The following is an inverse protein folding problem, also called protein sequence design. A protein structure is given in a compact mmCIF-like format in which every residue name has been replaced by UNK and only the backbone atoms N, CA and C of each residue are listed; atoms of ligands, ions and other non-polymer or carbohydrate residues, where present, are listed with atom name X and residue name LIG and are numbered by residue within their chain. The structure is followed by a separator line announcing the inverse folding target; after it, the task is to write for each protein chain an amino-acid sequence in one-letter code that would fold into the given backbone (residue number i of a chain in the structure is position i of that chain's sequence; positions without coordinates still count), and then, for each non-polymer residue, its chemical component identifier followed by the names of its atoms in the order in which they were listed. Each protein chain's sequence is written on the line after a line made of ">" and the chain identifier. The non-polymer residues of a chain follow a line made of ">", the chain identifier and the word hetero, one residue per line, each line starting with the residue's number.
data_IF_676282514469
#
_entry.id   IF_676282514469
#
_cell.length_a   1.000
_cell.length_b   1.000
_cell.length_c   1.000
_cell.angle_alpha   90.00
_cell.angle_beta   90.00
_cell.angle_gamma   90.00
#
_symmetry.space_group_name_H-M   'P 1'
#
loop_
_entity.id
_entity.type
_entity.pdbx_description
1 polymer ?
#
# COMPACT_ATOMS: atom_id res chain seq x y z
N UNK A 1 10.09 -21.32 19.21
CA UNK A 1 9.52 -22.72 19.26
C UNK A 1 8.62 -22.24 18.56
N UNK A 2 7.52 -21.62 18.86
CA UNK A 2 6.05 -21.17 18.07
C UNK A 2 6.37 -20.36 16.83
N UNK A 3 7.05 -19.13 17.13
CA UNK A 3 7.68 -18.38 16.21
C UNK A 3 8.22 -18.59 14.91
N UNK A 4 9.55 -19.77 15.33
CA UNK A 4 10.15 -20.72 14.68
C UNK A 4 9.81 -21.53 13.30
N UNK A 5 8.63 -21.77 13.91
CA UNK A 5 7.93 -22.78 13.16
C UNK A 5 7.25 -22.15 12.17
N UNK A 6 6.38 -20.88 12.15
CA UNK A 6 5.47 -20.22 11.23
C UNK A 6 6.66 -19.10 10.31
N UNK A 7 7.73 -18.87 10.90
CA UNK A 7 8.82 -18.26 9.93
C UNK A 7 9.43 -19.36 8.43
N UNK A 8 9.09 -20.37 8.85
CA UNK A 8 9.26 -21.52 7.70
C UNK A 8 7.95 -21.50 6.43
N UNK A 9 6.83 -21.11 7.09
CA UNK A 9 6.00 -20.98 6.27
C UNK A 9 5.76 -19.49 5.78
N UNK A 10 6.30 -18.27 6.30
CA UNK A 10 6.23 -17.22 5.52
C UNK A 10 7.52 -16.65 4.32
N UNK A 11 8.86 -17.85 4.71
CA UNK A 11 9.28 -17.64 3.29
C UNK A 11 9.05 -17.94 2.25
N UNK A 12 7.42 -17.94 1.79
CA UNK A 12 7.37 -17.59 0.37
C UNK A 12 6.32 -16.66 -0.03
N UNK A 13 6.39 -15.46 0.87
CA UNK A 13 5.50 -14.32 0.91
C UNK A 13 6.54 -12.94 0.87
N UNK A 14 6.13 -12.30 0.01
CA UNK A 14 7.27 -10.83 0.06
C UNK A 14 7.36 -10.39 1.27
N UNK A 15 8.19 -9.70 1.49
CA UNK A 15 8.69 -8.96 2.98
C UNK A 15 7.55 -8.36 3.00
N UNK A 16 6.74 -7.51 2.59
CA UNK A 16 6.00 -6.04 3.02
C UNK A 16 4.75 -7.20 3.79
N UNK A 17 4.33 -8.15 2.85
CA UNK A 17 2.76 -8.73 3.32
C UNK A 17 3.22 -9.61 4.84
N UNK A 18 4.47 -10.16 4.80
CA UNK A 18 5.16 -11.06 6.54
C UNK A 18 5.39 -9.88 7.31
N UNK A 19 5.96 -8.80 7.42
CA UNK A 19 5.94 -7.82 8.26
C UNK A 19 4.58 -7.60 8.58
N UNK A 20 3.86 -7.34 7.52
CA UNK A 20 2.12 -6.83 8.27
C UNK A 20 1.49 -8.16 8.81
N UNK A 21 1.61 -9.33 8.09
CA UNK A 21 0.91 -10.53 9.02
C UNK A 21 1.96 -10.85 10.78
N UNK A 22 2.81 -10.51 10.21
CA UNK A 22 3.89 -10.68 11.98
C UNK A 22 3.35 -9.52 12.83
N UNK A 23 3.65 -8.45 12.33
CA UNK A 23 2.63 -7.52 13.17
C UNK A 23 1.24 -7.26 13.88
N UNK A 24 0.26 -7.89 12.43
CA UNK A 24 -1.24 -8.71 13.04
C UNK A 24 -1.27 -9.92 14.32
N UNK A 25 -0.40 -11.01 14.15
CA UNK A 25 0.43 -11.91 14.99
C UNK A 25 0.57 -11.06 16.31
N UNK A 26 1.60 -10.03 16.57
CA UNK A 26 1.91 -9.44 17.85
C UNK A 26 0.95 -8.80 18.83
N UNK A 27 -0.54 -8.17 17.81
CA UNK A 27 -1.33 -7.88 18.36
C UNK A 27 -2.63 -8.77 18.80
N UNK A 28 -2.05 -9.81 18.33
CA UNK A 28 -3.06 -11.01 18.90
C UNK A 28 -2.40 -11.65 20.72
N UNK A 29 -0.81 -11.59 20.57
CA UNK A 29 0.19 -11.68 21.44
C UNK A 29 -0.15 -10.93 22.44
N UNK A 30 -0.28 -9.61 22.07
CA UNK A 30 -0.31 -8.64 22.92
C UNK A 30 -2.24 -8.64 23.57
N UNK A 31 -3.05 -8.86 22.63
CA UNK A 31 -4.21 -8.92 23.78
C UNK A 31 -4.36 -10.05 24.11
N UNK A 32 -3.78 -11.81 23.79
CA UNK A 32 -3.85 -12.61 24.97
C UNK A 32 -3.14 -12.20 26.17
N UNK A 33 -1.66 -11.69 26.20
CA UNK A 33 -1.15 -11.61 27.12
C UNK A 33 -1.84 -10.54 28.44
N UNK A 34 -2.75 -9.62 28.25
CA UNK A 34 -3.05 -8.62 28.70
C UNK A 34 -4.04 -9.08 29.49
N UNK A 35 -5.43 -10.18 28.88
CA UNK A 35 -5.93 -10.63 29.06
C UNK A 35 -6.52 -11.53 29.93
N UNK A 36 -5.64 -13.06 29.55
CA UNK A 36 -5.72 -14.19 30.17
C UNK A 36 -4.12 -14.52 30.61
N UNK A 37 -3.29 -13.25 30.62
CA UNK A 37 -1.85 -13.58 31.18
C UNK A 37 -0.59 -14.18 30.39
N UNK A 38 0.35 -14.09 31.16
CA UNK A 38 2.03 -14.07 30.24
C UNK A 38 1.85 -15.42 29.89
N UNK A 39 1.60 -15.94 28.56
CA UNK A 39 2.16 -16.85 27.95
C UNK A 39 1.22 -18.14 27.64
N UNK A 40 -0.35 -17.10 28.10
CA UNK A 40 -1.54 -18.15 28.01
C UNK A 40 -1.45 -18.40 26.37
N UNK A 41 -1.63 -17.92 25.49
CA UNK A 41 -1.48 -18.50 23.68
C UNK A 41 -0.65 -19.74 24.00
N UNK A 42 0.23 -19.91 24.13
CA UNK A 42 1.51 -20.30 24.25
C UNK A 42 1.08 -21.98 24.89
N UNK A 43 0.83 -21.99 26.11
CA UNK A 43 -0.14 -22.69 26.78
C UNK A 43 -1.35 -23.37 25.93
N UNK A 44 -1.72 -22.50 25.44
CA UNK A 44 -3.41 -22.79 24.98
C UNK A 44 -3.16 -24.20 23.99
N UNK A 45 -2.21 -23.38 23.01
CA UNK A 45 -1.51 -24.07 21.47
C UNK A 45 -0.83 -25.28 22.23
N UNK A 46 0.41 -25.78 23.09
CA UNK A 46 0.93 -26.28 23.81
C UNK A 46 -0.04 -28.01 24.06
N UNK A 47 -1.16 -27.44 24.68
CA UNK A 47 -1.51 -28.43 25.51
C UNK A 47 -3.07 -28.65 24.68
N UNK A 48 -2.85 -27.90 23.76
CA UNK A 48 -4.44 -28.22 22.43
C UNK A 48 -5.57 -27.82 23.38
N UNK A 49 -5.49 -26.98 24.19
CA UNK A 49 -6.98 -26.44 24.96
C UNK A 49 -7.94 -26.12 24.02
N UNK A 50 -8.80 -26.58 23.68
CA UNK A 50 -9.77 -26.76 22.64
C UNK A 50 -10.84 -25.41 23.16
N UNK A 51 -10.78 -25.40 24.67
CA UNK A 51 -11.98 -23.89 25.18
C UNK A 51 -11.42 -23.16 25.14
N UNK A 52 -9.95 -23.14 25.46
CA UNK A 52 -9.44 -21.47 25.76
C UNK A 52 -8.89 -21.03 25.00
N UNK A 53 -8.68 -21.66 23.65
CA UNK A 53 -8.58 -21.19 22.54
C UNK A 53 -9.94 -20.81 21.69
N UNK A 54 -10.98 -21.23 21.72
CA UNK A 54 -12.21 -20.35 21.28
C UNK A 54 -12.89 -19.75 22.10
N UNK A 55 -12.52 -19.46 23.33
CA UNK A 55 -12.75 -18.21 24.41
C UNK A 55 -11.78 -16.82 24.20
N UNK A 56 -10.59 -17.56 23.56
CA UNK A 56 -9.60 -16.51 22.90
C UNK A 56 -9.98 -16.11 21.49
N UNK A 57 -10.45 -16.86 20.62
CA UNK A 57 -11.09 -16.29 19.57
C UNK A 57 -12.23 -15.34 19.53
N UNK A 58 -12.89 -15.73 20.31
CA UNK A 58 -14.47 -15.10 20.28
C UNK A 58 -14.13 -13.70 21.03
N UNK A 59 -13.23 -13.77 22.07
CA UNK A 59 -12.96 -12.90 23.04
C UNK A 59 -12.07 -11.79 22.25
N UNK A 60 -11.21 -12.29 21.11
CA UNK A 60 -10.55 -10.91 20.06
C UNK A 60 -10.88 -10.83 19.08
N UNK A 61 -12.09 -11.61 19.07
CA UNK A 61 -12.79 -10.96 17.92
C UNK A 61 -13.62 -9.51 17.90
N UNK A 62 -14.60 -9.83 19.63
CA UNK A 62 -15.23 -8.96 20.22
C UNK A 62 -14.55 -7.99 20.38
N UNK A 63 -13.32 -7.78 20.95
CA UNK A 63 -12.02 -6.71 20.77
C UNK A 63 -11.93 -5.73 19.69
N UNK A 64 -10.92 -6.85 18.61
CA UNK A 64 -11.22 -6.15 16.90
C UNK A 64 -13.19 -5.30 16.75
N UNK A 65 -13.49 -5.84 16.96
CA UNK A 65 -15.13 -5.20 16.46
C UNK A 65 -15.94 -4.13 17.78
N UNK A 66 -15.40 -3.98 18.76
CA UNK A 66 -15.62 -2.88 19.32
C UNK A 66 -14.09 -1.68 19.27
N UNK A 67 -13.39 -2.02 18.30
CA UNK A 67 -12.50 -1.49 18.27
C UNK A 67 -12.87 -0.62 17.08
N UNK A 68 -13.48 -1.33 15.89
CA UNK A 68 -13.68 -0.53 14.70
C UNK A 68 -14.43 0.18 14.41
N UNK A 69 -13.32 1.19 13.78
CA UNK A 69 -14.12 2.59 13.42
C UNK A 69 -14.80 2.34 11.74
N UNK A 70 -15.59 2.82 11.60
CA UNK A 70 -16.42 2.78 10.24
C UNK A 70 -15.32 2.73 8.72
N UNK A 71 -14.55 3.71 9.01
CA UNK A 71 -13.34 3.55 7.60
C UNK A 71 -12.13 2.25 7.83
N UNK A 72 -11.63 1.22 8.90
CA UNK A 72 -10.82 0.64 9.06
C UNK A 72 -11.48 -0.88 8.94
N UNK A 73 -12.67 -1.15 8.51
CA UNK A 73 -13.50 -2.48 8.61
C UNK A 73 -12.58 -3.78 8.07
N UNK A 74 -12.23 -3.37 6.68
CA UNK A 74 -11.41 -4.07 5.70
C UNK A 74 -10.43 -4.66 6.87
N UNK A 75 -9.47 -3.47 7.48
CA UNK A 75 -8.10 -3.69 8.15
C UNK A 75 -8.58 -4.79 8.90
N UNK A 76 -9.71 -4.37 9.80
CA UNK A 76 -10.25 -5.57 10.88
C UNK A 76 -10.34 -7.11 10.48
N UNK A 77 -11.28 -7.17 9.22
CA UNK A 77 -11.37 -8.29 8.51
C UNK A 77 -9.79 -9.09 8.32
N UNK A 78 -9.15 -8.13 7.73
CA UNK A 78 -7.38 -8.84 7.25
C UNK A 78 -6.47 -9.47 8.66
N UNK A 79 -6.72 -8.54 9.63
CA UNK A 79 -6.26 -8.86 11.09
C UNK A 79 -7.00 -9.93 11.65
N UNK A 80 -7.92 -10.29 11.55
CA UNK A 80 -8.83 -11.50 12.21
C UNK A 80 -8.21 -12.94 10.99
N UNK A 81 -8.44 -12.33 10.17
CA UNK A 81 -8.14 -13.74 9.00
C UNK A 81 -6.69 -13.75 9.20
N UNK A 82 -5.91 -13.09 9.30
CA UNK A 82 -4.09 -13.56 9.79
C UNK A 82 -4.28 -13.99 10.98
N UNK A 83 -4.78 -13.98 12.03
CA UNK A 83 -4.53 -14.13 13.50
C UNK A 83 -5.20 -16.02 13.77
N UNK A 84 -6.60 -15.66 12.73
CA UNK A 84 -6.84 -17.12 12.35
C UNK A 84 -6.04 -18.31 11.65
N UNK A 85 -5.71 -17.74 10.36
CA UNK A 85 -4.59 -18.72 9.63
C UNK A 85 -3.55 -19.07 10.27
N UNK A 86 -3.04 -18.23 11.29
CA UNK A 86 -2.01 -18.23 12.06
C UNK A 86 -2.11 -19.63 13.30
N UNK A 87 -3.34 -19.23 13.92
CA UNK A 87 -3.85 -20.50 14.84
C UNK A 87 -3.99 -21.66 14.19
N UNK A 88 -4.53 -21.43 12.96
CA UNK A 88 -5.25 -23.31 12.13
C UNK A 88 -3.85 -23.30 11.67
N UNK A 89 -2.70 -22.74 11.33
CA UNK A 89 -1.39 -23.21 10.88
C UNK A 89 -0.63 -23.94 12.05
N UNK A 90 -0.26 -22.91 13.50
CA UNK A 90 0.16 -23.78 14.23
C UNK A 90 -0.16 -25.17 15.25
N UNK A 91 -1.56 -25.06 14.95
CA UNK A 91 -2.03 -25.98 15.29
C UNK A 91 -2.17 -27.21 14.57
N UNK A 92 -1.75 -27.69 13.16
CA UNK A 92 -1.57 -28.48 11.75
C UNK A 92 -0.44 -28.76 11.97
N UNK A 93 0.41 -27.44 12.76
CA UNK A 93 1.73 -28.24 12.61
C UNK A 93 2.45 -28.97 13.96
N UNK A 94 1.51 -29.01 15.38
CA UNK A 94 2.09 -29.52 16.29
C UNK A 94 1.08 -30.41 16.26
N UNK A 95 0.38 -30.71 15.47
CA UNK A 95 -0.52 -31.97 15.32
C UNK A 95 -0.24 -32.69 14.43
N UNK A 96 0.94 -32.18 13.34
CA UNK A 96 1.74 -33.30 12.58
C UNK A 96 2.83 -34.48 13.72
N UNK A 97 3.06 -33.33 14.77
CA UNK A 97 3.95 -34.11 15.52
C UNK A 97 3.17 -35.44 16.59
N UNK A 98 2.05 -35.01 17.15
CA UNK A 98 0.74 -35.66 18.12
C UNK A 98 0.05 -36.54 16.88
N UNK A 99 0.24 -37.65 17.57
CA UNK A 99 -1.02 -38.74 15.99
C UNK A 99 -2.29 -38.41 16.63
N UNK A 100 -2.77 -37.30 16.68
CA UNK A 100 -4.60 -37.13 17.20
C UNK A 100 -5.45 -36.21 16.01
N UNK A 101 -5.45 -36.60 14.82
CA UNK A 101 -6.52 -36.38 13.40
C UNK A 101 -7.65 -35.86 13.81
N UNK A 102 -8.59 -36.78 14.62
CA UNK A 102 -9.64 -36.27 15.02
C UNK A 102 -10.19 -35.53 16.04
N UNK A 103 -9.24 -35.04 17.15
CA UNK A 103 -9.13 -33.60 17.60
C UNK A 103 -9.01 -32.43 17.12
N UNK A 104 -8.66 -32.29 15.73
CA UNK A 104 -7.73 -31.24 15.09
C UNK A 104 -8.98 -30.96 13.74
N UNK A 105 -9.52 -32.23 13.60
CA UNK A 105 -10.99 -32.40 12.25
C UNK A 105 -12.13 -31.60 13.40
N UNK A 106 -12.28 -31.81 14.70
CA UNK A 106 -13.41 -31.22 15.73
C UNK A 106 -13.30 -29.69 16.25
N UNK A 107 -12.04 -29.18 16.00
CA UNK A 107 -11.44 -28.14 16.20
C UNK A 107 -11.83 -27.57 14.78
N UNK A 108 -10.92 -27.71 13.90
CA UNK A 108 -11.41 -27.20 12.68
C UNK A 108 -12.86 -26.99 12.16
N UNK A 109 -13.35 -27.89 12.35
CA UNK A 109 -15.38 -27.37 12.34
C UNK A 109 -15.47 -26.79 13.37
N UNK A 110 -15.55 -26.34 14.35
CA UNK A 110 -15.95 -25.31 15.38
C UNK A 110 -15.40 -23.97 15.00
N UNK A 111 -14.01 -24.13 14.50
CA UNK A 111 -13.44 -23.01 13.93
C UNK A 111 -14.24 -22.26 12.32
N UNK A 112 -14.42 -23.37 11.78
CA UNK A 112 -15.04 -22.80 10.62
C UNK A 112 -16.58 -22.91 10.87
N UNK A 113 -17.20 -23.60 11.79
CA UNK A 113 -18.49 -22.86 12.57
C UNK A 113 -18.67 -21.44 13.06
N UNK A 114 -17.91 -21.01 13.86
CA UNK A 114 -18.02 -19.75 14.44
C UNK A 114 -17.37 -19.04 13.35
N UNK A 115 -16.77 -18.99 12.18
CA UNK A 115 -16.41 -18.17 11.27
C UNK A 115 -17.93 -18.10 10.36
N UNK A 116 -18.15 -19.32 10.10
CA UNK A 116 -19.52 -18.65 8.97
C UNK A 116 -21.03 -18.42 10.18
N UNK A 117 -20.57 -18.58 11.20
CA UNK A 117 -22.23 -18.13 11.89
C UNK A 117 -21.73 -16.17 12.29
N UNK A 118 -20.22 -15.86 12.34
CA UNK A 118 -20.05 -14.79 12.57
C UNK A 118 -20.12 -13.93 11.15
N UNK A 119 -19.63 -14.74 10.20
CA UNK A 119 -19.59 -13.80 8.71
C UNK A 119 -21.38 -13.65 8.51
N UNK A 120 -22.35 -14.49 9.07
CA UNK A 120 -23.84 -14.50 8.93
C UNK A 120 -24.24 -13.11 9.65
N UNK A 121 -23.46 -12.78 10.78
CA UNK A 121 -23.88 -11.76 11.52
C UNK A 121 -23.33 -10.14 10.88
N UNK A 122 -22.44 -10.65 10.23
CA UNK A 122 -21.57 -8.96 9.33
C UNK A 122 -22.67 -8.63 8.02
N UNK A 123 -23.91 -9.02 8.10
CA UNK A 123 -24.98 -8.39 7.54
C UNK A 123 -24.81 -6.68 7.48
N UNK A 124 -24.18 -6.07 7.84
CA UNK A 124 -24.71 -4.28 7.87
C UNK A 124 -23.29 -4.07 7.13
N UNK A 125 -22.49 -4.72 5.33
CA UNK A 125 -21.95 -3.89 4.59
C UNK A 125 -23.18 -2.87 4.35
N UNK A 126 -23.13 -2.08 4.76
CA UNK A 126 -23.56 -0.75 3.76
C UNK A 126 -22.62 -0.77 3.05
N UNK A 127 -23.08 -0.68 1.27
CA UNK A 127 -22.34 -1.14 0.19
C UNK A 127 -21.97 0.07 0.32
N UNK A 128 -20.28 0.95 0.53
CA UNK A 128 -20.38 1.98 0.60
C UNK A 128 -20.28 2.47 -1.28
N UNK A 129 -21.38 2.98 -1.65
CA UNK A 129 -21.27 3.93 -2.74
C UNK A 129 -20.25 3.89 -3.36
N UNK A 130 -19.14 2.92 -4.44
CA UNK A 130 -17.93 3.25 -4.57
C UNK A 130 -18.16 4.62 -6.07
N UNK A 131 -17.75 5.97 -4.98
CA UNK A 131 -18.13 6.93 -5.77
C UNK A 131 -16.80 6.92 -6.40
N UNK A 132 -16.64 7.32 -7.95
CA UNK A 132 -15.22 6.99 -8.31
C UNK A 132 -15.03 8.17 -8.01
N UNK A 133 -13.51 7.74 -7.22
CA UNK A 133 -12.86 8.83 -7.03
C UNK A 133 -12.10 9.77 -7.56
N UNK A 134 -12.60 10.79 -7.92
CA UNK A 134 -11.58 11.86 -8.77
C UNK A 134 -11.52 13.47 -8.42
N UNK A 135 -10.65 13.76 -9.00
CA UNK A 135 -10.29 15.51 -8.64
C UNK A 135 -11.30 16.21 -9.43
N UNK A 136 -11.42 17.02 -9.09
CA UNK A 136 -12.50 18.38 -9.05
C UNK A 136 -10.97 18.90 -10.06
N UNK A 137 -11.81 19.60 -11.70
CA UNK A 137 -10.97 20.21 -12.69
C UNK A 137 -10.75 21.61 -12.52
N UNK A 138 -11.37 22.23 -11.14
CA UNK A 138 -10.95 23.39 -10.89
C UNK A 138 -9.52 23.41 -9.54
N UNK A 139 -9.86 21.98 -9.16
CA UNK A 139 -8.39 21.65 -8.12
C UNK A 139 -7.55 21.14 -9.36
N UNK A 140 -7.55 20.76 -10.05
CA UNK A 140 -6.29 20.47 -10.92
C UNK A 140 -5.52 21.72 -11.52
N UNK A 141 -6.13 22.42 -12.21
CA UNK A 141 -6.16 23.98 -12.69
C UNK A 141 -5.38 24.58 -11.53
N UNK A 142 -6.05 24.55 -10.43
CA UNK A 142 -5.02 24.76 -8.79
C UNK A 142 -3.65 24.40 -8.58
N UNK A 143 -4.07 23.00 -8.71
CA UNK A 143 -2.48 22.36 -8.64
C UNK A 143 -1.27 22.58 -9.72
N UNK A 144 -1.41 22.99 -11.38
CA UNK A 144 -0.87 23.18 -12.23
C UNK A 144 -0.09 24.89 -11.92
N UNK A 145 -1.13 25.41 -11.22
CA UNK A 145 -0.91 27.23 -10.86
C UNK A 145 0.31 26.68 -10.05
N UNK A 146 -0.52 26.18 -8.55
CA UNK A 146 0.94 25.73 -7.46
C UNK A 146 1.64 25.23 -7.55
N UNK A 147 2.13 24.41 -8.49
CA UNK A 147 3.29 23.62 -8.21
C UNK A 147 4.07 23.61 -9.65
N UNK A 148 3.91 25.09 -10.11
CA UNK A 148 4.70 25.61 -11.45
C UNK A 148 5.89 25.56 -10.93
N UNK A 149 6.59 25.05 -11.83
CA UNK A 149 8.59 25.16 -11.19
C UNK A 149 8.30 26.54 -11.30
N UNK A 150 8.58 27.98 -12.20
CA UNK A 150 8.72 28.99 -12.44
C UNK A 150 7.86 30.11 -11.04
N UNK A 151 6.74 29.69 -10.84
CA UNK A 151 6.35 30.55 -10.07
C UNK A 151 6.94 30.30 -8.31
N UNK A 152 7.80 31.06 -8.13
CA UNK A 152 8.40 30.84 -6.57
C UNK A 152 7.46 31.52 -5.61
N UNK A 153 6.62 32.65 -6.09
CA UNK A 153 5.74 33.19 -4.84
C UNK A 153 4.90 32.05 -4.19
N UNK A 154 4.11 31.81 -5.31
CA UNK A 154 3.28 30.64 -3.95
C UNK A 154 3.58 29.14 -4.45
N UNK A 155 4.54 28.33 -4.32
CA UNK A 155 4.83 27.75 -4.97
C UNK A 155 5.06 27.11 -3.43
N UNK A 156 5.11 25.67 -2.79
CA UNK A 156 5.26 25.26 -1.41
C UNK A 156 7.02 24.90 -1.30
N UNK A 157 7.66 24.53 -2.21
CA UNK A 157 8.69 24.40 -2.43
C UNK A 157 9.73 24.96 -3.15
N UNK A 158 10.88 25.22 -2.02
CA UNK A 158 11.63 26.88 -2.17
C UNK A 158 12.81 25.94 -3.15
N UNK A 159 13.61 25.19 -3.03
CA UNK A 159 14.27 25.06 -3.79
C UNK A 159 14.09 24.40 -4.98
N UNK A 160 14.25 25.11 -5.96
CA UNK A 160 14.34 25.32 -7.76
C UNK A 160 14.03 23.62 -7.85
N UNK A 161 15.34 22.85 -7.94
CA UNK A 161 15.38 21.25 -7.91
C UNK A 161 14.33 20.83 -7.26
N UNK A 162 13.73 20.89 -6.14
CA UNK A 162 12.59 20.36 -5.63
C UNK A 162 11.14 20.90 -6.27
N UNK A 163 11.13 22.23 -6.47
CA UNK A 163 9.74 22.10 -7.46
C UNK A 163 9.67 21.67 -8.89
N UNK A 164 11.08 21.66 -9.53
CA UNK A 164 10.95 20.44 -10.40
C UNK A 164 10.92 19.63 -10.48
N UNK A 165 11.22 18.78 -9.45
CA UNK A 165 11.31 17.09 -9.03
C UNK A 165 9.69 16.96 -8.92
N UNK A 166 8.87 17.69 -7.81
CA UNK A 166 7.59 17.98 -7.32
C UNK A 166 6.45 18.03 -8.62
N UNK A 167 6.65 18.69 -9.39
CA UNK A 167 5.98 19.13 -10.47
C UNK A 167 6.25 18.18 -11.58
N UNK A 168 6.90 17.39 -11.85
CA UNK A 168 7.61 16.10 -12.68
C UNK A 168 6.97 14.52 -11.84
N UNK A 169 6.93 14.49 -10.27
CA UNK A 169 6.47 13.56 -9.98
C UNK A 169 4.58 13.61 -10.16
N UNK A 170 3.73 15.06 -10.13
CA UNK A 170 2.72 15.06 -10.45
C UNK A 170 2.14 14.99 -11.33
N UNK A 171 3.13 15.44 -12.63
CA UNK A 171 2.48 15.36 -14.02
C UNK A 171 2.10 13.87 -14.32
N UNK A 172 3.36 13.16 -13.64
CA UNK A 172 3.52 11.70 -14.08
C UNK A 172 2.37 10.66 -13.35
N UNK A 173 1.96 11.26 -12.24
CA UNK A 173 0.50 11.07 -11.44
C UNK A 173 -0.50 10.99 -12.15
N UNK A 174 -0.80 12.31 -12.49
CA UNK A 174 -2.05 12.57 -13.01
C UNK A 174 -2.16 12.09 -14.63
N UNK A 175 -1.15 12.18 -15.34
CA UNK A 175 -1.35 11.96 -17.08
C UNK A 175 -1.19 10.31 -17.27
N UNK A 176 -0.26 9.30 -15.86
CA UNK A 176 0.25 8.18 -16.51
C UNK A 176 -0.50 7.00 -15.60
N UNK A 177 -1.64 8.22 -14.80
CA UNK A 177 -2.02 7.32 -13.80
C UNK A 177 -1.06 6.14 -13.14
N UNK A 178 0.22 6.73 -12.70
CA UNK A 178 0.71 5.41 -12.07
C UNK A 178 0.73 5.59 -10.92
N UNK A 179 0.86 4.31 -10.43
CA UNK A 179 0.71 3.75 -8.59
C UNK A 179 2.10 4.52 -8.11
N UNK A 180 2.13 5.17 -6.84
CA UNK A 180 3.37 5.46 -6.07
C UNK A 180 4.49 4.30 -6.04
N UNK A 181 4.26 3.44 -5.96
CA UNK A 181 5.10 1.90 -5.63
C UNK A 181 5.80 1.84 -7.59
N UNK A 182 4.79 2.33 -8.65
CA UNK A 182 5.24 1.76 -9.87
C UNK A 182 6.53 3.53 -10.10
N UNK A 183 6.09 4.60 -9.85
CA UNK A 183 6.52 5.70 -9.83
C UNK A 183 7.48 5.75 -9.43
N UNK A 184 7.91 4.99 -8.12
CA UNK A 184 9.33 5.18 -7.26
C UNK A 184 10.18 4.19 -8.09
N UNK A 185 10.15 3.05 -8.84
CA UNK A 185 10.57 1.56 -9.60
C UNK A 185 10.91 2.14 -10.76
N UNK A 186 10.60 3.86 -11.29
CA UNK A 186 11.06 4.26 -12.80
C UNK A 186 12.62 4.39 -12.99
N UNK A 187 12.97 3.87 -14.04
CA UNK A 187 14.56 4.45 -14.18
C UNK A 187 14.78 5.56 -14.89
N UNK A 188 15.88 6.24 -15.22
CA UNK A 188 16.09 7.04 -15.87
C UNK A 188 15.26 7.47 -17.34
N UNK A 189 16.19 5.87 -18.06
CA UNK A 189 16.02 5.34 -18.82
C UNK A 189 14.42 4.92 -19.35
N UNK A 190 13.28 5.41 -18.87
CA UNK A 190 12.34 4.35 -18.87
C UNK A 190 11.80 4.81 -20.41
N UNK A 191 12.09 6.12 -20.86
CA UNK A 191 11.65 6.27 -21.67
C UNK A 191 11.87 5.52 -23.18
N UNK A 192 10.79 4.66 -24.04
CA UNK A 192 10.79 4.02 -25.18
C UNK A 192 10.27 4.80 -26.27
N UNK A 193 11.56 4.72 -27.33
CA UNK A 193 10.47 5.39 -28.45
C UNK A 193 10.46 4.38 -30.08
N UNK A 194 9.96 4.51 -30.67
CA UNK A 194 9.93 3.59 -31.77
C UNK A 194 9.07 4.20 -33.11
N UNK A 195 9.42 4.45 -34.12
CA UNK A 195 9.40 4.78 -35.35
C UNK A 195 7.62 4.09 -35.55
N UNK A 196 6.55 4.65 -35.72
CA UNK A 196 5.32 3.88 -36.30
C UNK A 196 5.32 4.42 -38.18
N UNK A 197 5.78 3.60 -38.84
CA UNK A 197 5.60 3.51 -40.46
C UNK A 197 4.03 4.11 -40.77
N UNK A 198 2.61 3.50 -40.10
CA UNK A 198 1.64 3.75 -40.69
C UNK A 198 1.39 5.04 -40.36
N UNK A 199 1.69 5.78 -39.21
CA UNK A 199 1.46 7.50 -38.72
C UNK A 199 2.54 8.36 -39.57
N UNK A 200 3.81 7.54 -39.80
CA UNK A 200 5.05 8.37 -40.09
C UNK A 200 5.47 9.54 -39.48
N UNK A 201 5.27 8.90 -38.33
CA UNK A 201 5.41 9.76 -36.62
C UNK A 201 5.98 8.75 -35.83
N UNK A 202 7.20 9.06 -34.68
CA UNK A 202 7.51 8.71 -33.55
C UNK A 202 6.86 8.07 -32.51
N UNK A 203 6.71 6.96 -31.84
CA UNK A 203 5.91 7.07 -30.84
C UNK A 203 6.47 6.71 -29.66
N UNK A 204 6.09 7.20 -28.24
CA UNK A 204 6.95 7.33 -27.27
C UNK A 204 5.77 6.38 -26.19
N UNK A 205 6.83 5.73 -25.42
CA UNK A 205 6.01 4.94 -23.81
C UNK A 205 6.98 4.85 -23.05
N UNK A 206 6.34 4.41 -21.99
CA UNK A 206 6.84 3.70 -20.84
C UNK A 206 6.97 2.60 -20.49
N UNK A 207 7.76 1.64 -19.80
CA UNK A 207 7.89 0.13 -19.55
C UNK A 207 7.21 0.28 -18.12
N UNK A 208 6.22 -0.02 -17.93
CA UNK A 208 5.86 -0.27 -15.75
C UNK A 208 6.37 -1.49 -15.86
N UNK A 209 7.82 -1.76 -15.27
CA UNK A 209 8.59 -3.37 -14.93
C UNK A 209 9.23 -2.60 -13.72
N UNK A 210 9.37 -4.01 -12.86
CA UNK A 210 10.44 -4.24 -11.74
C UNK A 210 11.76 -4.04 -12.13
N UNK A 211 12.25 -2.88 -12.01
CA UNK A 211 13.64 -2.48 -12.34
C UNK A 211 14.77 -2.42 -11.42
N UNK A 212 15.51 -3.23 -11.52
CA UNK A 212 17.26 -2.82 -10.33
C UNK A 212 16.71 -3.29 -9.32
N UNK A 213 15.75 -3.99 -8.83
CA UNK A 213 15.15 -4.06 -7.24
C UNK A 213 15.95 -4.75 -6.65
N UNK A 214 16.94 -5.33 -7.50
CA UNK A 214 18.61 -6.34 -7.11
C UNK A 214 19.36 -4.82 -5.95
N UNK A 215 19.52 -3.82 -7.02
CA UNK A 215 20.20 -2.55 -6.44
C UNK A 215 19.39 -1.25 -5.73
N UNK A 216 18.25 -1.74 -5.04
CA UNK A 216 17.43 -0.90 -4.39
C UNK A 216 17.96 -0.40 -2.99
N UNK A 217 19.09 -0.15 -2.63
CA UNK A 217 19.36 0.76 -1.05
C UNK A 217 18.23 1.01 0.03
N UNK A 218 16.83 0.95 -0.66
CA UNK A 218 16.09 1.42 0.67
C UNK A 218 15.26 0.66 1.18
N UNK A 219 15.41 0.40 2.09
CA UNK A 219 14.61 -0.16 3.52
C UNK A 219 13.00 -0.95 3.26
N UNK A 220 12.16 0.37 2.57
CA UNK A 220 11.25 -0.23 2.52
C UNK A 220 11.00 0.02 0.39
N UNK A 221 11.70 -1.24 -0.22
CA UNK A 221 11.92 -1.09 -1.85
C UNK A 221 10.16 -1.03 -2.56
N UNK A 222 9.59 -0.19 -3.24
CA UNK A 222 8.69 -0.35 -4.09
C UNK A 222 8.83 -1.33 -4.79
N UNK A 223 7.76 -2.09 -4.81
CA UNK A 223 7.38 -3.33 -5.85
C UNK A 223 6.25 -3.39 -6.33
N UNK A 224 6.25 -3.70 -7.62
CA UNK A 224 5.05 -3.87 -8.61
C UNK A 224 4.60 -5.19 -7.66
N UNK A 225 2.89 -4.90 -6.85
CA UNK A 225 2.21 -5.98 -6.64
C UNK A 225 1.69 -7.24 -7.38
N UNK A 226 1.33 -6.50 -8.63
CA UNK A 226 0.30 -7.73 -9.47
C UNK A 226 0.95 -8.07 -10.44
N UNK A 227 0.87 -8.97 -11.25
CA UNK A 227 1.33 -9.36 -12.75
C UNK A 227 1.11 -8.43 -13.85
N UNK A 228 -0.54 -8.09 -13.51
CA UNK A 228 -1.34 -7.57 -13.91
C UNK A 228 -0.94 -5.76 -14.12
N UNK A 229 -0.15 -5.38 -13.48
CA UNK A 229 0.57 -4.44 -13.27
C UNK A 229 2.01 -3.76 -14.15
N UNK A 230 2.73 -4.61 -14.80
CA UNK A 230 3.22 -5.46 -15.94
C UNK A 230 2.69 -4.26 -17.02
N UNK A 231 2.53 -3.24 -17.69
CA UNK A 231 2.17 -2.68 -18.96
C UNK A 231 3.10 -1.21 -19.60
N UNK A 232 3.04 -1.21 -20.66
CA UNK A 232 3.42 -0.28 -21.57
C UNK A 232 2.42 1.10 -21.65
N UNK A 233 2.91 2.01 -21.43
CA UNK A 233 1.75 3.27 -21.05
C UNK A 233 2.12 4.15 -22.46
N UNK A 234 1.31 4.75 -23.33
CA UNK A 234 1.60 5.56 -24.30
C UNK A 234 2.10 6.90 -23.92
N UNK A 235 3.17 7.87 -24.35
CA UNK A 235 3.29 9.11 -23.68
C UNK A 235 3.23 9.99 -24.66
N UNK A 236 2.90 10.97 -24.87
CA UNK A 236 3.00 12.53 -25.37
C UNK A 236 4.16 12.77 -25.79
N UNK A 237 4.85 13.52 -27.37
CA UNK A 237 5.89 14.19 -27.20
C UNK A 237 6.12 15.54 -25.82
N UNK A 238 5.34 16.13 -25.57
CA UNK A 238 5.33 17.11 -24.54
C UNK A 238 5.68 16.82 -23.26
N UNK A 239 5.07 15.38 -22.61
CA UNK A 239 5.80 15.06 -21.55
C UNK A 239 6.91 14.19 -21.51
N UNK A 240 7.50 13.73 -22.88
CA UNK A 240 8.77 13.14 -23.11
C UNK A 240 9.82 14.67 -22.88
N UNK A 241 9.54 15.87 -23.41
CA UNK A 241 10.35 16.81 -23.78
C UNK A 241 10.89 17.30 -22.07
N UNK A 242 9.34 17.24 -21.29
CA UNK A 242 9.33 17.47 -20.15
C UNK A 242 10.39 16.85 -19.24
N UNK A 243 9.85 15.40 -18.95
CA UNK A 243 10.89 14.43 -18.64
C UNK A 243 12.35 14.69 -18.45
N UNK A 244 12.74 14.90 -20.15
CA UNK A 244 14.05 14.70 -20.57
C UNK A 244 14.93 16.11 -20.00
N UNK A 245 14.19 17.54 -20.27
CA UNK A 245 14.45 18.57 -19.68
C UNK A 245 14.56 18.11 -18.15
N UNK A 246 13.82 17.57 -17.05
CA UNK A 246 13.77 17.38 -16.02
C UNK A 246 15.22 16.72 -15.89
N UNK A 247 14.99 15.57 -16.59
CA UNK A 247 16.30 15.08 -16.23
C UNK A 247 17.60 15.39 -16.48
N UNK A 248 18.08 16.23 -17.82
CA UNK A 248 19.15 16.73 -17.70
C UNK A 248 19.96 17.59 -16.99
N UNK A 249 18.62 18.55 -16.89
CA UNK A 249 18.97 20.32 -15.39
C UNK A 249 18.43 20.40 -14.15
N UNK A 250 17.78 19.17 -13.91
CA UNK A 250 17.10 18.90 -12.21
C UNK A 250 17.71 17.66 -11.78
N UNK A 251 17.30 16.69 -12.36
CA UNK A 251 17.87 15.42 -11.72
C UNK A 251 19.22 15.35 -11.06
N UNK A 252 19.99 15.85 -11.23
CA UNK A 252 21.49 15.59 -10.90
C UNK A 252 22.12 14.74 -11.30
N UNK A 253 23.58 14.56 -10.71
CA UNK A 253 24.63 13.03 -10.70
C UNK A 253 24.40 12.45 -9.40
N UNK A 254 23.60 11.14 -9.77
CA UNK A 254 23.55 10.49 -8.29
C UNK A 254 24.18 8.94 -8.88
N UNK A 255 24.42 8.18 -7.47
CA UNK A 255 24.87 6.86 -8.04
C UNK A 255 23.68 5.91 -8.11
N UNK A 256 22.70 6.04 -8.23
CA UNK A 256 21.15 5.68 -8.79
C UNK A 256 20.70 5.13 -9.78
N UNK A 257 20.11 4.66 -10.55
CA UNK A 257 19.41 4.47 -11.97
C UNK A 257 17.88 4.77 -11.74
N UNK A 258 17.20 4.91 -10.80
CA UNK A 258 15.65 5.63 -10.32
C UNK A 258 15.87 6.91 -10.87
N UNK A 259 14.40 7.50 -11.36
CA UNK A 259 14.46 9.07 -11.89
C UNK A 259 14.27 9.99 -10.97
N UNK A 260 13.64 9.47 -9.85
CA UNK A 260 13.48 10.69 -8.92
C UNK A 260 15.01 10.32 -7.52
N UNK A 261 15.39 10.91 -6.77
CA UNK A 261 16.35 11.60 -5.85
C UNK A 261 15.96 12.44 -5.01
N UNK A 262 16.60 11.94 -3.93
CA UNK A 262 16.40 12.41 -2.59
C UNK A 262 17.62 14.48 -2.36
N UNK A 263 17.51 14.91 -1.75
CA UNK A 263 18.48 16.11 -1.34
C UNK A 263 20.14 15.77 -1.42
N UNK A 264 20.01 14.35 -0.55
CA UNK A 264 20.62 13.91 0.06
C UNK A 264 21.37 12.68 -0.97
N UNK A 265 21.33 12.74 -2.57
CA UNK A 265 21.55 11.89 -3.58
C UNK A 265 20.62 10.49 -3.05
N UNK A 266 20.52 9.86 -2.24
CA UNK A 266 19.54 8.59 -2.53
C UNK A 266 18.15 8.53 -3.30
N UNK A 267 18.15 6.95 -3.61
CA UNK A 267 16.52 7.01 -3.88
C UNK A 267 15.23 7.69 -3.73
N UNK A 268 14.31 8.31 -4.00
CA UNK A 268 13.27 8.46 -3.57
C UNK A 268 12.48 7.80 -2.92
N UNK A 269 11.90 7.98 -1.70
CA UNK A 269 11.48 7.10 -0.45
C UNK A 269 9.95 7.63 -0.49
N UNK A 270 8.93 6.62 0.02
CA UNK A 270 7.56 6.57 -0.62
C UNK A 270 7.00 7.47 0.84
N UNK A 271 8.00 7.72 1.93
CA UNK A 271 7.53 8.04 2.80
C UNK A 271 8.00 10.03 2.51
N UNK A 272 9.06 10.12 1.69
CA UNK A 272 9.31 11.09 1.01
C UNK A 272 7.94 11.92 0.17
N UNK A 273 7.68 10.54 -0.60
CA UNK A 273 6.40 11.44 -1.40
C UNK A 273 4.96 11.41 -0.75
N UNK A 274 4.89 11.10 0.50
CA UNK A 274 3.97 11.23 1.42
C UNK A 274 4.00 12.47 2.09
N UNK A 275 5.34 13.11 2.33
CA UNK A 275 5.64 14.18 2.87
C UNK A 275 5.21 15.56 1.88
N UNK A 276 5.73 15.01 0.59
CA UNK A 276 5.20 16.40 -0.50
C UNK A 276 3.89 16.67 -0.37
N UNK A 277 3.05 15.66 -0.77
CA UNK A 277 1.96 15.52 -0.58
C UNK A 277 1.13 15.96 0.46
N UNK A 278 1.36 15.75 1.80
CA UNK A 278 0.75 16.50 2.79
C UNK A 278 1.18 18.01 2.78
N UNK A 279 2.04 18.75 1.97
CA UNK A 279 2.49 19.77 1.85
C UNK A 279 1.71 20.26 1.17
N UNK A 280 1.54 19.95 -0.07
CA UNK A 280 0.99 20.43 -0.79
C UNK A 280 -0.64 20.54 -0.28
N UNK A 281 -1.61 19.25 0.50
CA UNK A 281 -2.65 19.27 0.79
C UNK A 281 -2.86 20.74 1.61
N UNK A 282 -1.90 21.03 2.59
CA UNK A 282 -1.70 22.09 3.49
C UNK A 282 -2.32 23.73 2.76
N UNK A 283 -1.65 23.82 1.26
CA UNK A 283 -2.16 24.67 0.57
C UNK A 283 -3.31 25.13 0.27
N UNK A 284 -3.57 23.97 -0.02
CA UNK A 284 -5.45 23.96 -0.68
C UNK A 284 -6.01 24.81 0.17
N UNK A 285 -6.48 25.71 -0.96
CA UNK A 285 -7.91 26.68 0.04
C UNK A 285 -8.96 25.25 0.51
N UNK A 286 -9.60 25.74 1.16
CA UNK A 286 -10.53 24.82 1.92
C UNK A 286 -12.24 24.86 1.46
N UNK A 287 -12.40 25.93 0.37
CA UNK A 287 -13.77 25.43 -1.13
C UNK A 287 -13.18 24.28 -1.49
N UNK A 288 -11.94 24.19 -2.08
CA UNK A 288 -11.66 22.92 -2.56
C UNK A 288 -11.68 21.84 -2.17
N UNK A 289 -11.03 21.82 -0.84
CA UNK A 289 -11.25 21.04 0.33
C UNK A 289 -12.51 20.08 0.47
N UNK A 290 -13.37 20.95 0.54
CA UNK A 290 -15.12 20.43 0.40
C UNK A 290 -15.80 19.95 -0.88
N UNK A 291 -15.71 20.90 -1.65
CA UNK A 291 -15.77 20.15 -2.89
C UNK A 291 -15.14 18.63 -3.45
N UNK A 292 -13.38 18.17 -3.07
CA UNK A 292 -13.20 17.14 -2.65
C UNK A 292 -14.06 16.20 -2.25
N UNK A 293 -14.25 16.58 -0.67
CA UNK A 293 -14.80 15.86 0.73
C UNK A 293 -16.44 15.79 -0.46
N UNK A 294 -17.15 16.55 -0.82
CA UNK A 294 -18.46 16.23 -1.13
C UNK A 294 -18.84 15.36 -2.42
N UNK A 295 -17.37 15.16 -3.67
CA UNK A 295 -17.28 14.33 -4.27
C UNK A 295 -17.08 13.11 -3.78
N UNK A 296 -16.02 12.78 -2.85
CA UNK A 296 -15.78 11.38 -2.59
C UNK A 296 -16.12 10.95 -1.80
N UNK A 297 -16.92 11.51 -0.55
CA UNK A 297 -17.30 11.46 0.60
C UNK A 297 -17.15 10.85 1.55
N UNK A 298 -15.46 11.24 1.50
CA UNK A 298 -14.40 11.06 2.25
C UNK A 298 -13.65 12.05 2.47
N UNK A 299 -12.56 12.29 3.57
CA UNK A 299 -11.51 13.37 4.13
C UNK A 299 -10.19 12.54 3.25
N UNK A 300 -10.27 12.80 2.05
CA UNK A 300 -9.02 12.29 1.05
C UNK A 300 -8.11 13.07 0.96
N UNK A 301 -6.83 12.14 1.29
CA UNK A 301 -5.80 12.81 0.79
C UNK A 301 -5.38 12.89 -0.61
N UNK A 302 -5.05 13.89 -1.33
CA UNK A 302 -4.83 14.02 -2.69
C UNK A 302 -4.20 13.03 -2.97
N UNK A 303 -3.25 12.43 -2.42
CA UNK A 303 -2.39 10.95 -2.50
C UNK A 303 -3.11 9.98 -2.81
N UNK A 304 -3.88 9.94 -2.28
CA UNK A 304 -4.91 8.46 -2.59
C UNK A 304 -5.69 8.98 -3.68
N UNK A 305 -6.10 9.68 -4.19
CA UNK A 305 -7.04 10.29 -5.42
C UNK A 305 -6.17 9.88 -6.33
N UNK A 306 -4.67 10.19 -6.53
CA UNK A 306 -4.27 10.66 -7.52
C UNK A 306 -3.16 8.73 -7.73
N UNK A 307 -3.10 8.07 -6.80
CA UNK A 307 -2.76 7.05 -6.58
C UNK A 307 -4.00 5.80 -6.95
N UNK A 308 -5.20 6.21 -7.03
CA UNK A 308 -6.52 5.31 -7.09
C UNK A 308 -6.90 5.09 -9.05
N UNK A 309 -6.39 5.73 -9.44
CA UNK A 309 -6.66 6.17 -11.17
C UNK A 309 -5.98 4.58 -11.88
N UNK A 310 -6.11 3.66 -11.12
CA UNK A 310 -6.02 2.41 -11.82
C UNK A 310 -6.80 1.32 -11.09
N UNK A 311 -8.00 0.81 -11.11
CA UNK A 311 -8.81 0.20 -10.77
C UNK A 311 -9.72 -0.21 -12.02
#
# INVERSE_FOLDING_TARGET
>A
MVYDLFNIFLNTLAEKTKSQKLRFIDTLYNYCENKFGYGSLDNALTYINIDLITQICESYFIHLQNNTSDNNINVTETKWKASLDFLLNTLRMISKGNFDNDKINDLTNKFNRIERLYNFLRINKKKSLENIRSLPSELIEYLYCLLDPENQVNNPFKPFRTRWQTYIIFIMLLHLGLRRGELLSLPVNCIKSGYDNRLNDFRYWVNIENHHEDIDERYNKPSIKTLTSYRQIPISKSIVNLLEYYIREHRGKTHHPFLFTSQKGFPFSMEMTNRLFIKISKFIPDHLKEKLFNKNGKKIFLLMILDIHVQ
#
